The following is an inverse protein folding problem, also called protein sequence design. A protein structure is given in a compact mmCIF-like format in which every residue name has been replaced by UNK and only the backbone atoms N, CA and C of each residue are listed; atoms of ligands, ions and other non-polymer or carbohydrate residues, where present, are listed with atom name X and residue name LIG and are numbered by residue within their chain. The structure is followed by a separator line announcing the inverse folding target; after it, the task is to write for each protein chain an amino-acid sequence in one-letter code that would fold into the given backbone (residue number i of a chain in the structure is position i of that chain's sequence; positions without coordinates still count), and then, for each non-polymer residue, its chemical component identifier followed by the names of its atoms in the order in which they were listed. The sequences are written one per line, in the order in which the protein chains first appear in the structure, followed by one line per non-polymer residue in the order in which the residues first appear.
data_IF_259740178467
#
_entry.id   IF_259740178467
#
_cell.length_a   1.000
_cell.length_b   1.000
_cell.length_c   1.000
_cell.angle_alpha   90.00
_cell.angle_beta   90.00
_cell.angle_gamma   90.00
#
_symmetry.space_group_name_H-M   'P 1'
#
loop_
_entity.id
_entity.type
_entity.pdbx_description
1 polymer ?
#
# COMPACT_ATOMS: atom_id res chain seq x y z
N UNK A 1 1.71 1.62 18.96
CA UNK A 1 1.25 2.08 17.24
C UNK A 1 1.20 -0.23 16.79
N UNK A 2 0.16 -0.13 16.26
CA UNK A 2 -0.23 -1.71 16.03
C UNK A 2 0.04 -1.82 14.11
N UNK A 3 0.08 -0.58 13.33
CA UNK A 3 0.37 -0.90 12.74
C UNK A 3 1.10 -0.16 12.03
N UNK A 4 2.03 -0.15 11.18
CA UNK A 4 3.00 0.38 10.19
C UNK A 4 2.99 -0.24 8.90
N UNK A 5 3.31 1.38 8.07
CA UNK A 5 3.80 0.71 6.54
C UNK A 5 5.62 0.92 6.65
N UNK A 6 6.06 0.73 5.75
CA UNK A 6 7.86 1.47 5.72
C UNK A 6 7.63 1.49 3.89
N UNK A 7 7.80 2.36 3.03
CA UNK A 7 7.72 2.75 1.83
C UNK A 7 8.93 3.37 1.04
N UNK A 8 9.97 2.29 0.55
CA UNK A 8 11.04 2.47 -0.22
C UNK A 8 11.13 2.43 -1.44
N UNK A 9 12.04 3.13 -2.28
CA UNK A 9 12.67 3.38 -3.31
C UNK A 9 13.73 1.87 -3.51
N UNK A 10 12.91 1.08 -4.68
CA UNK A 10 13.81 0.08 -4.98
C UNK A 10 14.79 0.15 -6.69
N UNK A 11 14.16 1.08 -7.34
CA UNK A 11 14.88 1.30 -8.28
C UNK A 11 14.72 2.49 -8.96
N UNK A 12 15.91 3.53 -10.11
CA UNK A 12 15.04 4.38 -10.20
C UNK A 12 15.90 4.53 -11.75
N UNK A 13 14.85 4.69 -12.41
CA UNK A 13 14.93 5.31 -13.74
C UNK A 13 14.74 6.81 -14.05
N UNK A 14 15.50 7.17 -15.77
CA UNK A 14 15.07 8.53 -15.78
C UNK A 14 13.63 8.96 -15.89
N UNK A 15 12.88 8.07 -16.38
CA UNK A 15 10.97 8.15 -15.87
C UNK A 15 10.52 7.57 -15.38
N UNK A 16 11.01 6.37 -14.50
CA UNK A 16 10.55 5.27 -13.70
C UNK A 16 11.06 5.25 -12.70
N UNK A 17 10.21 4.82 -11.56
CA UNK A 17 10.73 4.49 -10.33
C UNK A 17 10.02 3.26 -9.61
N UNK A 18 10.63 2.33 -9.22
CA UNK A 18 10.10 0.56 -8.75
C UNK A 18 9.94 1.21 -7.11
N UNK A 19 8.96 0.97 -6.14
CA UNK A 19 9.27 0.99 -5.14
C UNK A 19 8.42 0.19 -4.48
N UNK A 20 8.53 -0.12 -2.98
CA UNK A 20 8.43 -1.17 -2.56
C UNK A 20 7.55 -0.65 -0.87
N UNK A 21 6.78 -1.18 -0.67
CA UNK A 21 5.39 -1.08 0.34
C UNK A 21 5.13 -1.79 1.20
N UNK A 22 5.60 -1.97 2.48
CA UNK A 22 5.52 -2.80 3.46
C UNK A 22 4.68 -2.85 4.88
N UNK A 23 3.50 -3.35 5.00
CA UNK A 23 2.36 -3.28 5.85
C UNK A 23 2.44 -3.99 6.92
N UNK A 24 3.17 -3.52 8.06
CA UNK A 24 3.28 -4.61 9.17
C UNK A 24 2.26 -4.63 10.06
N UNK A 25 1.76 -5.83 10.51
CA UNK A 25 0.73 -5.67 11.62
C UNK A 25 1.95 -5.85 12.99
N UNK A 26 1.76 -5.52 13.77
CA UNK A 26 2.57 -5.32 15.06
C UNK A 26 1.50 -5.26 16.07
N UNK A 27 0.47 -5.84 15.87
CA UNK A 27 -0.46 -6.25 17.13
C UNK A 27 -0.35 -7.84 16.98
N UNK A 28 -0.82 -8.15 17.89
CA UNK A 28 -1.39 -9.78 18.30
C UNK A 28 -2.71 -9.95 17.79
N UNK A 29 -3.46 -9.55 17.11
CA UNK A 29 -4.52 -10.26 16.22
C UNK A 29 -4.27 -10.34 14.84
N UNK A 30 -4.99 -11.33 14.56
CA UNK A 30 -4.95 -11.70 13.34
C UNK A 30 -5.56 -10.32 11.66
N UNK A 31 -5.14 -10.03 10.79
CA UNK A 31 -6.16 -9.59 9.93
C UNK A 31 -6.87 -9.76 9.01
N UNK A 32 -8.21 -10.22 9.36
CA UNK A 32 -8.98 -10.69 8.03
C UNK A 32 -9.67 -9.66 7.03
N UNK A 33 -9.89 -10.17 5.71
CA UNK A 33 -10.79 -8.99 4.86
C UNK A 33 -10.28 -7.81 4.59
N UNK A 34 -9.10 -7.39 4.70
CA UNK A 34 -8.35 -5.99 5.14
C UNK A 34 -7.90 -5.54 3.59
N UNK A 35 -8.02 -4.21 3.54
CA UNK A 35 -7.89 -2.80 2.61
C UNK A 35 -7.04 -2.26 3.20
N UNK A 36 -6.02 -2.08 2.54
CA UNK A 36 -4.97 -0.54 2.98
C UNK A 36 -5.18 0.97 1.97
N UNK A 37 -5.41 1.50 2.46
CA UNK A 37 -5.66 2.68 2.17
C UNK A 37 -4.62 3.93 2.44
N UNK A 38 -4.04 4.58 1.14
CA UNK A 38 -3.50 5.53 1.39
C UNK A 38 -2.88 6.15 0.39
N UNK A 39 -2.59 7.55 0.71
CA UNK A 39 -2.44 9.33 -0.01
C UNK A 39 -1.10 8.80 -0.55
N UNK A 40 -1.29 9.08 -1.89
CA UNK A 40 0.50 9.78 -2.60
C UNK A 40 -0.07 10.80 -3.80
N UNK A 41 0.42 11.65 -3.91
CA UNK A 41 0.29 12.30 -5.23
C UNK A 41 0.67 12.22 -6.71
N UNK A 42 1.72 10.83 -6.64
CA UNK A 42 1.80 10.40 -7.87
C UNK A 42 1.17 9.35 -8.22
N UNK A 43 0.84 9.20 -9.78
CA UNK A 43 0.33 8.44 -10.48
C UNK A 43 1.07 7.29 -10.33
N UNK A 44 0.25 5.93 -9.61
CA UNK A 44 0.62 4.75 -9.83
C UNK A 44 0.51 3.66 -10.88
N UNK A 45 0.97 3.07 -11.80
CA UNK A 45 0.90 2.01 -12.88
C UNK A 45 -0.03 0.64 -12.25
N UNK A 46 -0.99 0.79 -12.08
CA UNK A 46 -2.23 -0.18 -11.68
C UNK A 46 -1.52 -1.44 -11.71
N UNK A 47 -1.10 -1.89 -13.34
CA UNK A 47 -1.10 -3.19 -13.92
C UNK A 47 0.31 -3.57 -13.15
N UNK A 48 1.13 -2.78 -12.72
CA UNK A 48 2.82 -3.06 -12.14
C UNK A 48 2.68 -3.74 -10.93
N UNK A 49 1.50 -3.59 -10.06
CA UNK A 49 1.34 -3.94 -8.71
C UNK A 49 1.31 -5.54 -8.13
N UNK A 50 2.45 -5.93 -7.71
CA UNK A 50 2.74 -7.05 -7.94
C UNK A 50 1.85 -8.31 -6.46
N UNK A 51 0.84 -7.68 -5.86
CA UNK A 51 0.63 -8.72 -4.53
C UNK A 51 -0.82 -7.90 -4.46
N UNK A 52 -1.66 -7.82 -5.33
CA UNK A 52 -2.79 -7.02 -5.13
C UNK A 52 -3.28 -6.13 -6.51
N UNK A 53 -4.71 -5.72 -6.25
CA UNK A 53 -5.23 -4.54 -7.38
C UNK A 53 -5.03 -3.43 -6.47
N UNK A 54 -4.68 -2.58 -7.00
CA UNK A 54 -4.91 -1.07 -6.72
C UNK A 54 -5.51 -0.12 -7.19
N UNK A 55 -6.33 0.61 -6.97
CA UNK A 55 -7.24 1.50 -7.39
C UNK A 55 -6.73 3.06 -6.75
N UNK A 56 -6.83 4.04 -7.73
CA UNK A 56 -6.59 5.25 -7.51
C UNK A 56 -7.46 6.40 -7.96
N UNK A 57 -8.03 6.99 -7.00
CA UNK A 57 -9.12 8.37 -7.58
C UNK A 57 -8.16 9.32 -7.19
N UNK A 58 -7.83 10.13 -8.24
CA UNK A 58 -6.64 11.54 -7.06
C UNK A 58 -5.42 10.76 -6.60
N UNK A 59 -5.21 11.62 -5.31
CA UNK A 59 -4.38 11.30 -4.26
C UNK A 59 -4.60 9.74 -3.36
N UNK A 60 -6.17 9.10 -3.58
CA UNK A 60 -6.69 8.46 -2.70
C UNK A 60 -5.91 7.18 -3.31
N UNK A 61 -5.47 5.99 -3.07
CA UNK A 61 -5.18 4.43 -2.80
C UNK A 61 -6.02 3.78 -2.65
N UNK A 62 -6.26 2.27 -2.79
CA UNK A 62 -7.10 1.55 -2.58
C UNK A 62 -6.40 0.38 -3.13
N UNK A 63 -5.45 -0.56 -1.55
CA UNK A 63 -4.60 -1.39 -2.17
C UNK A 63 -5.40 -3.05 -1.55
N UNK A 64 -6.36 -3.45 -2.41
CA UNK A 64 -7.05 -4.57 -2.00
C UNK A 64 -5.95 -6.32 -2.16
N UNK A 65 -5.47 -6.23 -1.33
CA UNK A 65 -4.22 -7.25 -1.06
C UNK A 65 -4.81 -8.80 -1.97
N UNK A 66 -3.86 -9.51 -2.57
CA UNK A 66 -4.34 -11.12 -3.03
C UNK A 66 -4.29 -11.76 -1.66
N UNK A 67 -3.51 -11.69 -0.44
CA UNK A 67 -3.78 -12.59 0.73
C UNK A 67 -4.97 -11.79 1.73
N UNK A 68 -5.48 -12.58 1.66
CA UNK A 68 -7.50 -12.79 2.62
C UNK A 68 -6.85 -12.14 4.18
N UNK A 69 -5.58 -13.09 4.73
CA UNK A 69 -5.43 -12.90 6.25
C UNK A 69 -3.60 -11.97 6.53
N UNK A 70 -3.72 -11.39 6.83
CA UNK A 70 -2.34 -10.97 7.27
C UNK A 70 -2.24 -10.86 8.91
N UNK A 71 -1.59 -12.22 9.27
CA UNK A 71 -1.29 -12.74 10.48
C UNK A 71 -0.34 -11.71 11.78
N UNK A 72 -0.74 -11.97 13.44
CA UNK A 72 -0.11 -11.46 14.14
C UNK A 72 1.52 -11.16 14.40
N UNK A 73 1.94 -10.48 14.78
CA UNK A 73 3.25 -9.88 14.36
C UNK A 73 3.96 -10.10 12.90
N UNK A 74 3.16 -10.36 11.61
CA UNK A 74 3.78 -10.55 10.48
C UNK A 74 3.95 -8.85 9.91
N UNK A 75 3.93 -9.41 8.54
CA UNK A 75 3.90 -8.17 7.32
C UNK A 75 3.25 -8.60 5.75
N UNK A 76 2.77 -7.98 5.02
CA UNK A 76 2.49 -8.17 3.89
C UNK A 76 3.32 -7.45 2.50
N UNK A 77 3.93 -7.49 1.82
CA UNK A 77 4.86 -6.75 0.68
C UNK A 77 4.29 -6.43 -0.56
N UNK A 78 4.35 -5.58 -1.19
CA UNK A 78 3.75 -5.28 -2.12
C UNK A 78 4.87 -4.41 -3.24
N UNK A 79 5.27 -4.62 -4.42
CA UNK A 79 5.67 -3.29 -5.49
C UNK A 79 5.06 -3.05 -6.31
N UNK A 80 5.11 -1.39 -6.87
CA UNK A 80 4.52 -1.19 -7.84
C UNK A 80 5.59 0.17 -8.39
N UNK A 81 5.60 0.32 -10.16
CA UNK A 81 6.14 1.13 -10.94
C UNK A 81 5.03 2.69 -10.40
N UNK A 82 6.14 4.00 -10.78
CA UNK A 82 5.38 5.35 -10.84
C UNK A 82 6.36 6.27 -11.80
N UNK A 83 5.90 6.21 -12.69
CA UNK A 83 6.29 7.03 -14.03
C UNK A 83 6.30 8.30 -13.66
N UNK A 84 7.60 8.51 -13.12
CA UNK A 84 8.72 9.58 -12.10
C UNK A 84 9.82 9.92 -12.34
N UNK A 85 10.01 10.93 -12.53
CA UNK A 85 11.65 11.23 -11.93
C UNK A 85 11.88 10.87 -10.30
N UNK A 86 13.20 10.49 -9.99
CA UNK A 86 13.73 10.07 -8.93
C UNK A 86 12.91 11.49 -7.78
N UNK A 87 12.55 10.38 -6.57
CA UNK A 87 12.32 11.04 -5.44
C UNK A 87 13.25 12.00 -4.68
N UNK A 88 13.17 13.36 -4.47
CA UNK A 88 13.98 13.65 -3.70
C UNK A 88 13.93 14.54 -2.15
N UNK A 89 12.34 14.15 -1.65
CA UNK A 89 11.68 14.54 -0.66
C UNK A 89 10.82 13.87 0.07
N UNK A 90 10.93 13.62 1.43
CA UNK A 90 10.13 12.93 2.18
C UNK A 90 8.89 13.07 1.81
N UNK A 91 8.28 14.54 1.36
CA UNK A 91 6.84 15.03 0.89
C UNK A 91 6.63 14.30 -0.46
N UNK A 92 7.72 13.69 -1.07
CA UNK A 92 6.83 13.05 -2.32
C UNK A 92 6.42 11.25 -1.83
N UNK A 93 6.44 11.52 -0.51
CA UNK A 93 6.26 10.02 -0.28
C UNK A 93 5.09 9.77 0.52
N UNK A 94 4.28 8.71 0.93
CA UNK A 94 2.77 8.76 1.52
C UNK A 94 2.82 9.04 2.29
N UNK A 95 1.68 10.35 2.38
CA UNK A 95 1.29 10.74 3.87
C UNK A 95 0.49 10.61 4.45
N UNK A 96 -0.88 9.69 4.37
CA UNK A 96 -1.21 9.00 5.30
C UNK A 96 -1.45 7.78 4.61
N UNK A 97 -2.04 6.97 5.57
CA UNK A 97 -2.45 5.69 5.48
C UNK A 97 -3.65 5.26 6.80
N UNK A 98 -4.36 4.21 6.35
CA UNK A 98 -5.09 3.56 7.20
C UNK A 98 -5.52 2.11 6.59
N UNK A 99 -6.10 1.41 7.61
CA UNK A 99 -6.57 -0.32 7.24
C UNK A 99 -8.29 -0.13 7.42
N UNK A 100 -8.80 -0.23 6.17
CA UNK A 100 -9.90 -1.02 6.49
C UNK A 100 -10.36 -2.45 6.76
N UNK A 101 -10.87 -2.64 7.66
CA UNK A 101 -11.24 -4.16 7.87
C UNK A 101 -13.47 -4.40 7.18
N UNK A 102 -12.78 -5.30 6.16
CA UNK A 102 -14.30 -5.60 5.90
C UNK A 102 -14.76 -6.39 7.00
N UNK A 103 -16.04 -6.03 7.20
CA UNK A 103 -16.82 -6.95 8.41
C UNK A 103 -17.61 -7.22 7.37
N UNK A 104 -18.19 -8.15 7.15
CA UNK A 104 -19.43 -9.23 6.54
C UNK A 104 -20.34 -8.61 7.49
N UNK A 105 -20.62 -7.45 7.35
CA UNK A 105 -21.77 -6.99 7.84
C UNK A 105 -22.71 -6.84 6.47
N UNK A 106 -23.61 -8.04 6.57
CA UNK A 106 -24.33 -7.89 5.20
C UNK A 106 -26.10 -6.20 5.91
N UNK A 107 -26.19 -5.53 4.76
CA UNK A 107 -26.71 -4.59 4.88
C UNK A 107 -28.44 -5.17 5.14
N UNK A 108 -28.45 -5.21 5.94
CA UNK A 108 -30.09 -5.57 6.27
C UNK A 108 -30.74 -4.48 6.67
#
# INVERSE_FOLDING_TARGET
MSYRIDFAVLSEQPSHCRFGLTLHNLSDQDLHHWTLHFSIERYIESDTVTQGQLQQVGSFCSLLPNQKILEANSHFYCEFCIKTAPFHFYSDGIKEAFIQLSDEHPIT
#
